data_IF_604089086587
#
_entry.id   IF_604089086587
#
_cell.length_a   1.000
_cell.length_b   1.000
_cell.length_c   1.000
_cell.angle_alpha   90.00
_cell.angle_beta   90.00
_cell.angle_gamma   90.00
#
_symmetry.space_group_name_H-M   'P 1'
#
loop_
_entity.id
_entity.type
_entity.pdbx_description
1 polymer ?
#
# COMPACT_ATOMS: atom_id res chain seq x y z
N UNK A 1 19.18 -15.98 -2.35
CA UNK A 1 18.25 -16.63 -1.07
C UNK A 1 18.82 -14.99 -0.44
N UNK A 2 17.04 -14.11 -0.59
CA UNK A 2 17.72 -12.50 -0.37
C UNK A 2 17.74 -12.64 1.39
N UNK A 3 19.17 -12.02 1.47
CA UNK A 3 19.49 -11.59 2.85
C UNK A 3 19.04 -10.26 3.46
N UNK A 4 17.78 -10.48 3.44
CA UNK A 4 17.09 -8.67 3.70
C UNK A 4 17.59 -8.82 5.27
N UNK A 5 18.18 -7.37 5.79
CA UNK A 5 18.45 -6.93 6.93
C UNK A 5 17.15 -5.95 7.75
N UNK A 6 16.73 -6.27 8.17
CA UNK A 6 15.76 -5.43 9.15
C UNK A 6 16.51 -3.97 9.31
N UNK A 7 16.31 -3.13 9.03
CA UNK A 7 16.65 -1.53 9.12
C UNK A 7 17.12 -1.18 10.37
N UNK A 8 17.91 -0.32 10.68
CA UNK A 8 18.53 0.08 12.43
C UNK A 8 16.96 0.42 12.92
N UNK A 9 16.12 1.54 12.21
CA UNK A 9 15.00 2.16 12.68
C UNK A 9 13.88 1.39 13.16
N UNK A 10 13.85 0.36 12.21
CA UNK A 10 12.48 -0.73 12.49
C UNK A 10 12.94 -1.37 14.20
N UNK A 11 14.46 -1.47 14.10
CA UNK A 11 14.86 -2.29 15.01
C UNK A 11 14.75 -1.53 16.80
N UNK A 12 14.85 -0.26 16.34
CA UNK A 12 14.50 1.04 17.30
C UNK A 12 13.23 0.77 17.69
N UNK A 13 11.90 1.03 16.90
CA UNK A 13 11.13 1.45 16.94
C UNK A 13 10.41 0.24 17.80
N UNK A 14 10.81 -1.02 17.58
CA UNK A 14 10.18 -2.13 18.62
C UNK A 14 10.82 -2.54 19.79
N UNK A 15 12.35 -1.98 20.17
CA UNK A 15 12.85 -2.16 21.08
C UNK A 15 12.28 -1.17 21.66
N UNK A 16 11.80 0.39 21.64
CA UNK A 16 11.45 1.55 22.86
C UNK A 16 10.07 0.28 23.07
N UNK A 17 9.08 0.22 22.22
CA UNK A 17 7.61 -0.11 21.75
C UNK A 17 8.05 -1.61 23.18
N UNK A 18 8.71 -2.07 23.16
CA UNK A 18 8.77 -3.80 24.27
C UNK A 18 9.18 -3.38 25.37
N UNK A 19 10.20 -2.46 25.43
CA UNK A 19 11.08 -1.77 26.59
C UNK A 19 10.17 -1.26 27.63
N UNK A 20 9.32 -0.70 26.61
CA UNK A 20 8.24 0.15 27.92
C UNK A 20 7.09 -0.28 28.53
N UNK A 21 6.48 -1.37 27.59
CA UNK A 21 5.50 -1.88 27.54
C UNK A 21 5.91 -3.32 28.56
N UNK A 22 7.05 -4.22 28.83
CA UNK A 22 7.22 -4.99 29.20
C UNK A 22 7.88 -4.93 30.51
N UNK A 23 7.86 -6.03 31.60
CA UNK A 23 9.06 -6.16 32.28
C UNK A 23 10.42 -7.09 32.80
N UNK A 24 11.00 -6.78 32.86
CA UNK A 24 12.24 -7.72 32.70
C UNK A 24 12.14 -8.73 32.61
N UNK A 25 11.20 -9.59 32.86
CA UNK A 25 11.13 -11.34 33.34
C UNK A 25 10.01 -11.63 31.90
N UNK A 26 9.06 -10.37 31.62
CA UNK A 26 8.02 -10.83 30.40
C UNK A 26 8.68 -10.21 29.21
N UNK A 27 9.90 -9.73 29.53
CA UNK A 27 10.30 -9.48 28.00
C UNK A 27 11.06 -10.25 27.88
N UNK A 28 11.53 -11.16 28.73
CA UNK A 28 12.76 -12.58 28.18
C UNK A 28 11.72 -13.68 27.73
N UNK A 29 10.61 -13.56 28.28
CA UNK A 29 9.53 -14.90 28.25
C UNK A 29 9.52 -14.74 27.02
N UNK A 30 9.15 -13.47 26.62
CA UNK A 30 8.53 -12.68 24.30
C UNK A 30 9.65 -13.15 23.83
N UNK A 31 11.06 -12.47 23.83
CA UNK A 31 11.81 -13.36 23.24
C UNK A 31 12.30 -14.99 23.00
N UNK A 32 12.44 -15.35 24.39
CA UNK A 32 12.27 -16.84 24.04
C UNK A 32 11.06 -17.59 23.30
N UNK A 33 9.59 -16.77 23.37
CA UNK A 33 8.98 -17.57 22.51
C UNK A 33 8.74 -16.86 21.46
N UNK A 34 9.28 -16.50 20.96
CA UNK A 34 9.58 -15.85 19.51
C UNK A 34 10.77 -16.73 19.08
N UNK A 35 11.56 -17.43 19.36
CA UNK A 35 12.57 -18.09 18.91
C UNK A 35 13.66 -17.12 18.84
N UNK A 36 13.97 -16.14 19.72
CA UNK A 36 15.26 -15.29 19.70
C UNK A 36 16.49 -16.28 20.10
N UNK A 37 17.69 -16.17 18.83
CA UNK A 37 19.04 -16.46 19.70
C UNK A 37 19.76 -16.37 20.62
N UNK A 38 20.44 -16.93 21.68
CA UNK A 38 21.19 -17.00 22.64
C UNK A 38 20.21 -16.32 23.65
N UNK A 39 21.02 -16.54 25.15
CA UNK A 39 20.69 -16.00 26.42
C UNK A 39 20.51 -14.75 26.51
N UNK A 40 19.19 -14.16 27.26
CA UNK A 40 18.99 -12.92 27.83
C UNK A 40 20.26 -12.40 27.66
N UNK A 41 20.35 -10.99 27.10
CA UNK A 41 21.22 -10.22 27.36
C UNK A 41 21.29 -9.01 28.60
N UNK A 42 22.34 -8.88 29.29
CA UNK A 42 22.36 -7.91 30.07
C UNK A 42 22.26 -6.44 30.40
N UNK A 43 21.87 -5.98 31.35
CA UNK A 43 21.41 -4.19 30.66
C UNK A 43 20.16 -3.90 31.29
N UNK A 44 19.85 -2.95 30.66
CA UNK A 44 18.33 -2.04 30.99
C UNK A 44 17.49 -2.81 30.11
N UNK A 45 16.45 -3.04 29.90
CA UNK A 45 15.05 -3.05 29.27
C UNK A 45 15.43 -2.64 27.61
N UNK A 46 15.50 -1.52 27.34
CA UNK A 46 15.82 -1.06 26.25
C UNK A 46 17.04 -1.65 25.80
N UNK A 47 18.23 -1.68 26.25
CA UNK A 47 19.51 -2.51 25.78
C UNK A 47 19.61 -3.72 25.54
N UNK A 48 18.54 -4.65 26.45
CA UNK A 48 18.06 -6.10 26.38
C UNK A 48 17.33 -6.33 25.04
N UNK A 49 16.60 -5.36 24.85
CA UNK A 49 15.58 -5.54 23.61
C UNK A 49 16.26 -5.20 22.44
N UNK A 50 16.96 -4.12 22.27
CA UNK A 50 17.99 -3.33 21.19
C UNK A 50 18.97 -4.58 20.76
N UNK A 51 19.68 -4.99 22.08
CA UNK A 51 20.85 -6.55 21.83
C UNK A 51 20.25 -7.71 21.07
N UNK A 52 18.82 -8.33 21.34
CA UNK A 52 18.69 -9.27 21.00
C UNK A 52 18.01 -8.97 19.90
N UNK A 53 17.18 -7.64 18.98
CA UNK A 53 16.64 -7.59 17.73
C UNK A 53 18.36 -7.80 16.47
N UNK A 54 19.16 -7.05 17.57
CA UNK A 54 20.36 -6.91 16.48
C UNK A 54 21.04 -8.52 16.35
N UNK A 55 20.88 -9.23 17.08
CA UNK A 55 21.19 -10.97 17.49
C UNK A 55 19.93 -11.41 16.17
N UNK A 56 19.16 -11.15 16.33
CA UNK A 56 17.69 -11.91 15.71
C UNK A 56 18.41 -11.24 13.84
N UNK A 57 18.65 -10.10 13.57
CA UNK A 57 19.13 -9.68 12.31
C UNK A 57 20.24 -9.52 12.02
N UNK A 58 21.42 -9.98 12.63
CA UNK A 58 22.70 -10.85 12.23
C UNK A 58 22.53 -12.73 11.94
N UNK A 59 21.54 -13.15 12.83
CA UNK A 59 22.05 -14.76 13.18
C UNK A 59 20.72 -15.26 12.53
N UNK A 60 19.93 -15.00 12.62
CA UNK A 60 18.21 -15.80 12.32
C UNK A 60 18.16 -15.93 10.61
N UNK A 61 19.04 -15.55 9.87
CA UNK A 61 18.64 -15.69 8.13
C UNK A 61 17.30 -15.67 8.13
N UNK A 62 16.87 -16.64 7.17
CA UNK A 62 15.57 -16.64 7.03
C UNK A 62 14.05 -16.37 7.69
N UNK A 63 14.87 -17.00 9.35
CA UNK A 63 13.91 -16.52 10.02
C UNK A 63 13.27 -15.29 10.59
N UNK A 64 14.54 -14.53 10.75
CA UNK A 64 14.32 -13.01 11.24
C UNK A 64 12.76 -11.99 10.98
N UNK A 65 12.35 -12.82 10.11
CA UNK A 65 11.14 -11.50 9.93
C UNK A 65 10.16 -12.38 10.43
N UNK A 66 9.82 -13.91 10.64
CA UNK A 66 8.62 -14.79 11.21
C UNK A 66 9.38 -14.10 12.97
N UNK A 67 10.23 -14.16 13.12
CA UNK A 67 10.97 -14.24 14.59
C UNK A 67 9.98 -12.62 15.47
N UNK A 68 10.91 -11.50 14.76
CA UNK A 68 10.02 -10.11 14.59
C UNK A 68 8.35 -10.17 14.79
N UNK A 69 8.36 -10.78 13.70
CA UNK A 69 6.60 -10.78 13.47
C UNK A 69 5.75 -11.15 15.10
N UNK A 70 6.31 -12.20 15.19
CA UNK A 70 5.98 -12.62 16.65
C UNK A 70 6.05 -12.22 17.48
N UNK A 71 6.97 -10.98 17.97
CA UNK A 71 7.69 -10.69 19.11
C UNK A 71 6.26 -9.15 18.79
N UNK A 72 6.16 -8.64 17.78
CA UNK A 72 5.22 -7.88 17.64
C UNK A 72 3.52 -7.94 17.72
N UNK A 73 3.28 -9.27 17.15
CA UNK A 73 1.79 -9.82 17.08
C UNK A 73 1.17 -8.89 18.65
N UNK A 74 1.48 -9.06 19.81
CA UNK A 74 0.57 -8.83 21.11
C UNK A 74 -0.08 -7.31 20.68
N UNK A 75 1.31 -7.09 20.16
CA UNK A 75 1.10 -5.54 20.29
C UNK A 75 -0.14 -4.52 18.85
N UNK A 76 0.35 -5.36 18.18
CA UNK A 76 -0.64 -4.90 16.61
C UNK A 76 -1.89 -5.71 16.57
N UNK A 77 -2.15 -6.85 17.25
CA UNK A 77 -3.47 -7.18 17.57
C UNK A 77 -4.27 -6.55 18.86
N UNK A 78 -3.68 -5.78 19.72
CA UNK A 78 -4.72 -5.63 20.76
C UNK A 78 -5.74 -4.79 20.17
N UNK A 79 -6.49 -5.19 20.89
CA UNK A 79 -7.90 -4.46 20.55
C UNK A 79 -8.50 -3.44 21.78
N UNK A 80 -6.96 -2.20 21.96
CA UNK A 80 -7.12 -0.98 22.87
C UNK A 80 -8.33 -0.37 23.15
N UNK A 81 -9.48 -0.48 22.35
CA UNK A 81 -10.68 0.47 22.94
C UNK A 81 -11.30 -0.52 23.47
N UNK A 82 -11.40 -1.73 23.54
CA UNK A 82 -12.04 -2.74 23.92
C UNK A 82 -11.62 -3.23 25.49
N UNK A 83 -10.08 -2.91 25.40
CA UNK A 83 -9.65 -3.50 26.56
C UNK A 83 -9.40 -2.06 27.58
N UNK A 84 -9.22 -0.60 27.13
CA UNK A 84 -10.07 0.72 27.68
C UNK A 84 -11.02 0.69 28.38
N UNK A 85 -11.87 -0.22 28.01
CA UNK A 85 -13.67 -0.33 28.15
C UNK A 85 -13.80 -1.17 29.46
N UNK A 86 -12.97 -2.36 29.80
CA UNK A 86 -13.20 -2.91 30.56
C UNK A 86 -12.00 -3.19 31.69
N UNK A 87 -11.01 -2.06 31.36
CA UNK A 87 -10.14 -2.03 32.56
C UNK A 87 -10.09 -0.01 33.15
N UNK A 88 -11.02 0.31 32.87
CA UNK A 88 -11.07 1.91 33.49
C UNK A 88 -9.52 2.15 32.94
N UNK A 89 -9.10 2.14 32.28
CA UNK A 89 -7.86 3.17 31.86
C UNK A 89 -8.18 4.67 31.38
N UNK A 90 -6.91 5.37 31.95
CA UNK A 90 -7.10 6.54 32.02
C UNK A 90 -6.52 6.83 30.29
N UNK A 91 -7.70 8.38 29.43
CA UNK A 91 -7.37 8.19 27.62
C UNK A 91 -5.67 8.53 27.85
N UNK A 92 -4.73 9.17 28.54
CA UNK A 92 -3.68 9.38 28.17
C UNK A 92 -2.92 8.10 28.24
N UNK A 93 -3.28 6.90 28.47
CA UNK A 93 -2.43 5.49 28.66
C UNK A 93 -2.81 4.91 27.47
N UNK A 94 -4.10 5.31 26.92
CA UNK A 94 -5.03 5.04 25.60
C UNK A 94 -4.28 5.33 24.34
N UNK A 95 -3.88 6.69 24.49
CA UNK A 95 -3.10 7.34 23.29
C UNK A 95 -1.68 6.98 23.26
N UNK A 96 -0.88 6.85 24.56
CA UNK A 96 0.03 6.45 24.50
C UNK A 96 0.59 5.24 23.22
N UNK A 97 -0.38 3.92 24.42
CA UNK A 97 -0.29 2.68 23.85
C UNK A 97 -0.56 3.23 21.98
N UNK A 98 -1.78 3.68 21.72
CA UNK A 98 -1.88 3.83 19.92
C UNK A 98 -0.81 4.49 19.44
N UNK A 99 0.35 5.37 19.96
CA UNK A 99 1.53 5.63 19.21
C UNK A 99 2.24 4.88 19.13
N UNK A 100 2.85 4.02 20.18
CA UNK A 100 3.91 2.98 20.07
C UNK A 100 3.12 2.26 18.96
N UNK A 101 2.03 1.24 18.70
CA UNK A 101 1.91 0.87 17.62
C UNK A 101 1.66 1.45 16.56
N UNK A 102 1.34 3.07 16.18
CA UNK A 102 1.55 3.76 15.57
C UNK A 102 2.88 3.25 14.41
N UNK A 103 3.88 4.30 15.47
CA UNK A 103 5.50 4.27 15.51
C UNK A 103 5.90 2.52 15.26
N UNK A 104 5.38 1.88 15.56
CA UNK A 104 5.99 0.12 14.99
C UNK A 104 5.35 -0.03 13.59
N UNK A 105 4.74 0.65 12.96
CA UNK A 105 3.24 0.96 11.46
C UNK A 105 4.59 1.53 10.80
N UNK A 106 4.80 2.43 10.99
CA UNK A 106 5.21 3.67 10.73
C UNK A 106 6.70 3.09 10.17
N UNK A 107 7.21 2.41 10.97
CA UNK A 107 8.45 1.69 10.99
C UNK A 107 8.77 0.81 9.89
N UNK A 108 7.86 -0.29 9.99
CA UNK A 108 7.80 -1.18 9.16
C UNK A 108 7.27 -0.97 7.88
N UNK A 109 6.29 -0.11 7.73
CA UNK A 109 6.01 0.53 6.38
C UNK A 109 7.08 1.41 5.54
N UNK A 110 7.90 2.01 6.42
CA UNK A 110 9.02 2.36 5.68
C UNK A 110 10.31 1.32 5.10
N UNK A 111 10.07 0.52 5.75
CA UNK A 111 11.24 -0.62 5.74
C UNK A 111 10.56 -1.52 4.61
N UNK A 112 9.52 -1.38 3.86
CA UNK A 112 9.07 -2.10 2.73
C UNK A 112 8.14 -3.50 3.26
N UNK A 113 7.57 -3.28 4.80
CA UNK A 113 7.28 -4.37 5.78
C UNK A 113 6.00 -4.51 5.57
N UNK A 114 5.25 -5.45 5.65
CA UNK A 114 3.71 -5.81 5.86
C UNK A 114 3.23 -6.45 6.64
N UNK A 115 2.83 -6.17 7.63
CA UNK A 115 2.12 -7.07 8.74
C UNK A 115 0.55 -7.49 8.38
N UNK A 116 0.46 -9.10 8.78
CA UNK A 116 -0.38 -9.61 8.77
C UNK A 116 -1.12 -10.24 9.68
N UNK A 117 -2.39 -10.19 10.57
CA UNK A 117 -2.64 -11.59 11.39
C UNK A 117 -1.73 -12.56 11.66
N UNK A 118 -1.62 -12.93 13.00
CA UNK A 118 -0.51 -13.88 13.23
C UNK A 118 0.54 -13.85 13.51
N UNK A 119 1.01 -12.17 13.57
CA UNK A 119 2.53 -12.18 13.73
C UNK A 119 3.04 -12.55 12.40
N UNK A 120 2.34 -12.55 11.33
CA UNK A 120 3.08 -12.71 9.69
C UNK A 120 4.06 -11.09 9.29
N UNK A 121 5.19 -10.98 9.16
CA UNK A 121 5.96 -10.12 8.67
C UNK A 121 6.35 -10.53 7.32
N UNK A 122 5.65 -10.08 6.16
CA UNK A 122 6.15 -9.97 4.56
C UNK A 122 6.82 -9.36 4.08
N UNK A 123 7.81 -8.95 3.17
CA UNK A 123 8.47 -7.99 2.25
C UNK A 123 7.31 -7.55 1.00
N UNK A 124 6.59 -6.69 1.62
CA UNK A 124 5.39 -6.44 0.21
C UNK A 124 6.28 -6.00 -0.79
N UNK A 125 5.84 -5.85 -1.75
CA UNK A 125 6.19 -4.79 -3.37
C UNK A 125 5.04 -3.72 -3.06
N UNK A 126 4.69 -3.06 -1.33
CA UNK A 126 4.23 -1.95 -1.68
C UNK A 126 4.88 -0.51 -1.58
N UNK A 127 5.95 -0.76 -2.60
CA UNK A 127 6.53 0.68 -2.63
C UNK A 127 5.32 1.48 -3.96
N UNK A 128 4.85 0.08 -4.70
CA UNK A 128 4.40 0.75 -5.87
C UNK A 128 2.65 1.55 -5.67
N UNK A 129 2.58 1.25 -4.52
CA UNK A 129 1.50 1.69 -3.39
C UNK A 129 1.74 2.41 -2.42
N UNK A 130 2.62 2.45 -1.99
CA UNK A 130 3.09 3.58 -1.28
C UNK A 130 3.39 4.98 -1.91
N UNK A 131 4.66 4.88 -3.15
CA UNK A 131 4.47 5.93 -4.05
C UNK A 131 3.43 6.62 -4.51
N UNK A 132 2.44 5.97 -5.11
CA UNK A 132 1.44 6.12 -5.36
C UNK A 132 0.51 7.09 -4.04
N UNK A 133 0.02 6.73 -3.21
CA UNK A 133 -0.49 6.95 -1.81
C UNK A 133 0.30 7.75 -1.38
N UNK A 134 1.56 8.25 -1.45
CA UNK A 134 2.39 9.34 -1.03
C UNK A 134 2.00 10.71 -2.33
N UNK A 135 1.82 10.71 -3.30
CA UNK A 135 1.42 11.40 -4.03
C UNK A 135 0.58 11.71 -4.23
N UNK A 136 -0.88 10.68 -4.29
CA UNK A 136 -2.39 11.69 -4.09
C UNK A 136 -2.63 12.02 -3.01
N UNK A 137 -1.80 11.59 -1.69
CA UNK A 137 -1.74 12.57 -0.07
C UNK A 137 -1.27 13.92 -0.11
N UNK A 138 -0.24 13.50 -1.37
CA UNK A 138 0.32 15.07 -1.46
C UNK A 138 -0.81 16.63 -2.41
N UNK A 139 -1.59 15.42 -3.05
CA UNK A 139 -2.48 16.18 -4.02
C UNK A 139 -4.05 16.29 -3.39
N UNK A 140 -4.00 15.47 -1.97
CA UNK A 140 -5.38 15.16 -1.60
C UNK A 140 -6.48 14.40 -1.98
N UNK A 141 -5.97 13.90 -2.31
CA UNK A 141 -6.38 12.66 -3.40
C UNK A 141 -7.44 11.49 -3.11
N UNK A 142 -7.51 11.68 -1.58
CA UNK A 142 -7.65 10.61 -0.70
C UNK A 142 -8.57 9.85 -0.94
N UNK A 143 -9.08 9.80 -1.30
CA UNK A 143 -10.77 9.54 -2.03
C UNK A 143 -10.47 8.20 -2.97
N UNK A 144 -9.38 8.23 -3.98
CA UNK A 144 -8.33 7.33 -4.56
C UNK A 144 -7.94 6.61 -3.92
N UNK A 145 -7.26 6.47 -3.22
CA UNK A 145 -6.68 5.39 -2.10
C UNK A 145 -7.49 4.65 -1.21
N UNK A 146 -8.33 5.08 -0.89
CA UNK A 146 -9.50 4.92 -0.21
C UNK A 146 -10.57 3.66 -1.33
N UNK A 147 -11.08 4.32 -2.48
CA UNK A 147 -11.43 3.37 -3.19
C UNK A 147 -10.92 2.47 -3.76
N UNK A 148 -9.47 2.77 -4.10
CA UNK A 148 -7.92 1.14 -4.09
C UNK A 148 -8.67 -0.19 -3.07
N UNK A 149 -7.94 0.58 -2.15
CA UNK A 149 -8.37 -0.33 -0.74
C UNK A 149 -9.39 -1.01 -0.67
N UNK A 150 -10.60 -0.11 -1.01
CA UNK A 150 -12.23 -0.74 -0.63
C UNK A 150 -12.04 -1.80 -1.63
N UNK A 151 -11.50 -1.55 -3.48
CA UNK A 151 -11.56 -2.28 -4.32
C UNK A 151 -10.87 -3.77 -4.37
N UNK A 152 -9.77 -3.80 -3.55
CA UNK A 152 -8.80 -5.23 -3.29
C UNK A 152 -9.63 -6.18 -1.72
N UNK A 153 -9.69 -5.21 -1.13
CA UNK A 153 -11.30 -5.74 -0.08
C UNK A 153 -11.96 -6.71 -0.66
N UNK A 154 -12.82 -6.09 -1.69
CA UNK A 154 -14.11 -6.93 -2.47
C UNK A 154 -13.74 -7.77 -3.83
N UNK A 155 -12.39 -8.16 -4.12
CA UNK A 155 -12.17 -8.72 -5.09
C UNK A 155 -12.48 -10.35 -5.04
N UNK A 156 -12.67 -11.10 -4.07
CA UNK A 156 -13.24 -12.37 -3.86
C UNK A 156 -14.54 -12.52 -3.75
N UNK A 157 -15.45 -11.41 -3.62
CA UNK A 157 -16.61 -10.88 -3.28
C UNK A 157 -17.42 -10.46 -4.59
N UNK A 158 -16.93 -10.12 -5.37
CA UNK A 158 -17.48 -9.35 -6.62
C UNK A 158 -16.36 -8.35 -7.11
N UNK A 159 -15.93 -9.48 -7.94
CA UNK A 159 -14.68 -8.73 -8.98
C UNK A 159 -15.68 -8.06 -9.91
N UNK A 160 -16.46 -8.08 -10.23
CA UNK A 160 -17.36 -6.64 -10.87
C UNK A 160 -17.28 -5.41 -10.26
N UNK A 161 -17.53 -5.35 -9.18
CA UNK A 161 -17.34 -4.06 -8.47
C UNK A 161 -16.02 -3.82 -8.33
N UNK A 162 -14.90 -4.61 -8.37
CA UNK A 162 -13.48 -4.22 -8.09
C UNK A 162 -13.11 -4.42 -9.82
N UNK A 163 -13.90 -3.73 -10.70
CA UNK A 163 -13.12 -3.84 -11.84
C UNK A 163 -13.84 -2.09 -12.20
N UNK A 164 -14.96 -2.19 -11.99
CA UNK A 164 -15.60 -0.50 -12.11
C UNK A 164 -15.14 0.31 -10.88
N UNK A 165 -14.33 -0.44 -10.37
CA UNK A 165 -13.79 0.80 -8.77
C UNK A 165 -12.26 1.04 -9.52
N UNK A 166 -11.06 -0.03 -10.45
CA UNK A 166 -10.51 0.34 -11.34
C UNK A 166 -10.89 1.02 -12.75
N UNK A 167 -11.92 1.20 -13.12
CA UNK A 167 -12.73 2.21 -14.22
C UNK A 167 -12.19 3.51 -13.04
N UNK A 168 -13.35 3.91 -11.84
CA UNK A 168 -13.34 4.95 -11.26
C UNK A 168 -12.06 5.66 -10.51
N UNK A 169 -11.14 5.11 -10.25
CA UNK A 169 -9.92 5.16 -9.84
C UNK A 169 -8.88 6.13 -11.37
N UNK A 170 -9.02 5.84 -11.92
CA UNK A 170 -8.40 6.29 -13.51
C UNK A 170 -9.50 7.55 -13.98
N UNK A 171 -10.68 7.24 -14.08
CA UNK A 171 -11.62 8.45 -14.27
C UNK A 171 -11.66 9.57 -12.99
N UNK A 172 -11.55 9.71 -12.21
CA UNK A 172 -11.68 10.63 -11.17
C UNK A 172 -9.96 11.22 -10.97
N UNK A 173 -8.97 10.67 -11.43
CA UNK A 173 -7.68 11.20 -11.57
C UNK A 173 -7.59 11.83 -12.65
N UNK A 174 -8.24 11.22 -13.50
CA UNK A 174 -7.91 12.22 -15.06
C UNK A 174 -8.93 13.48 -14.97
N UNK A 175 -10.49 13.16 -14.18
CA UNK A 175 -11.09 14.54 -14.14
C UNK A 175 -10.66 15.45 -12.90
N UNK A 176 -9.66 15.26 -12.02
CA UNK A 176 -9.02 15.96 -11.13
C UNK A 176 -7.74 16.85 -12.43
N UNK A 177 -6.96 15.86 -12.79
CA UNK A 177 -6.08 16.56 -13.72
C UNK A 177 -7.00 17.77 -14.76
N UNK A 178 -7.62 17.32 -15.62
CA UNK A 178 -8.41 18.07 -16.37
C UNK A 178 -9.02 19.52 -15.45
N UNK A 179 -9.58 19.13 -14.09
CA UNK A 179 -9.72 20.09 -13.52
C UNK A 179 -9.02 21.45 -12.74
N UNK A 180 -7.84 20.86 -13.19
CA UNK A 180 -6.72 21.87 -12.39
C UNK A 180 -5.62 22.28 -13.54
N UNK A 181 -5.98 22.17 -14.76
CA UNK A 181 -5.52 22.42 -15.88
C UNK A 181 -6.27 23.68 -16.13
N UNK A 182 -6.14 24.80 -16.34
CA UNK A 182 -7.13 26.29 -17.18
C UNK A 182 -7.24 26.00 -18.36
N UNK A 183 -6.42 25.29 -19.58
CA UNK A 183 -6.11 25.04 -20.75
C UNK A 183 -6.90 24.10 -21.00
N UNK A 184 -7.14 23.08 -20.65
CA UNK A 184 -7.98 21.89 -20.85
C UNK A 184 -9.71 22.15 -20.60
N UNK A 185 -10.34 21.58 -21.74
CA UNK A 185 -11.43 20.94 -21.69
C UNK A 185 -12.02 19.84 -21.10
N UNK A 186 -13.12 19.75 -20.56
CA UNK A 186 -13.89 18.30 -20.00
C UNK A 186 -14.38 18.10 -20.79
N UNK A 187 -14.57 16.46 -21.76
CA UNK A 187 -15.30 15.93 -22.43
C UNK A 187 -16.70 16.42 -22.26
N UNK A 188 -17.67 16.32 -22.98
CA UNK A 188 -18.83 16.43 -23.09
C UNK A 188 -19.25 14.77 -22.47
N UNK A 189 -18.86 13.22 -22.93
CA UNK A 189 -18.80 12.42 -22.40
C UNK A 189 -17.71 12.15 -21.20
N UNK A 190 -17.53 12.10 -20.14
CA UNK A 190 -17.07 11.54 -19.07
C UNK A 190 -16.46 10.22 -18.80
N UNK A 191 -16.60 9.31 -19.42
CA UNK A 191 -16.18 8.19 -19.72
C UNK A 191 -14.83 8.10 -19.59
N UNK A 192 -14.13 6.73 -18.82
CA UNK A 192 -12.54 6.95 -18.81
C UNK A 192 -11.83 7.16 -20.78
N UNK A 193 -12.58 6.75 -21.53
CA UNK A 193 -12.01 6.40 -22.84
C UNK A 193 -12.02 8.14 -23.18
N UNK A 194 -12.52 9.37 -23.02
CA UNK A 194 -12.97 10.34 -23.36
C UNK A 194 -12.15 11.19 -22.46
N UNK A 195 -12.11 10.87 -20.95
CA UNK A 195 -10.74 11.85 -20.05
C UNK A 195 -10.09 11.29 -20.32
N UNK A 196 -9.18 10.13 -20.84
CA UNK A 196 -8.14 9.46 -20.86
C UNK A 196 -6.90 10.08 -21.97
N UNK A 197 -8.18 10.50 -23.05
CA UNK A 197 -7.89 10.97 -24.75
C UNK A 197 -7.26 12.94 -24.38
N UNK A 198 -8.04 12.89 -23.52
CA UNK A 198 -7.15 14.61 -23.17
C UNK A 198 -6.08 14.41 -22.15
N UNK A 199 -6.08 13.98 -21.30
CA UNK A 199 -4.82 13.63 -20.33
C UNK A 199 -3.27 13.01 -20.97
N UNK A 200 -3.81 11.88 -21.64
CA UNK A 200 -3.04 11.73 -22.76
C UNK A 200 -1.99 12.37 -23.63
N UNK A 201 -2.82 13.56 -24.26
CA UNK A 201 -2.86 14.40 -24.93
C UNK A 201 -2.03 15.15 -24.67
N UNK A 202 -2.39 15.80 -23.76
CA UNK A 202 -1.71 16.86 -22.83
C UNK A 202 -0.57 16.33 -21.90
N UNK A 203 -0.05 15.03 -21.35
CA UNK A 203 0.77 14.99 -20.61
C UNK A 203 1.78 14.33 -21.52
N UNK A 204 1.95 14.03 -23.18
CA UNK A 204 2.55 14.12 -24.20
C UNK A 204 2.86 12.37 -24.44
N UNK A 205 1.93 11.90 -23.82
CA UNK A 205 1.77 10.48 -23.45
C UNK A 205 1.68 9.74 -25.31
N UNK A 206 2.56 9.87 -26.06
CA UNK A 206 2.70 9.57 -27.42
C UNK A 206 3.98 8.99 -27.87
N UNK A 207 3.58 7.39 -27.74
CA UNK A 207 4.54 6.20 -28.09
C UNK A 207 4.94 6.47 -29.29
N UNK A 208 4.42 7.37 -30.53
CA UNK A 208 5.65 7.44 -31.87
C UNK A 208 6.63 8.27 -31.27
N UNK A 209 6.61 9.37 -30.50
CA UNK A 209 7.81 10.41 -30.21
C UNK A 209 8.64 10.03 -29.26
N UNK A 210 8.69 8.51 -28.63
CA UNK A 210 9.74 8.27 -28.21
C UNK A 210 11.06 7.09 -29.16
N UNK A 211 12.16 7.30 -28.83
CA UNK A 211 13.38 6.94 -29.59
C UNK A 211 13.45 5.68 -29.36
N UNK A 212 13.36 5.28 -28.06
CA UNK A 212 13.50 3.66 -27.36
C UNK A 212 12.58 3.04 -27.75
N UNK A 213 12.53 1.91 -28.67
CA UNK A 213 11.81 1.00 -29.33
C UNK A 213 11.07 0.33 -27.79
N UNK A 214 11.50 -0.30 -26.88
CA UNK A 214 11.29 -0.72 -25.53
C UNK A 214 10.30 0.34 -24.89
N UNK A 215 10.75 1.57 -25.04
CA UNK A 215 9.74 2.45 -23.99
C UNK A 215 8.89 2.85 -24.99
N UNK A 216 8.40 2.72 -26.46
CA UNK A 216 7.51 2.27 -27.17
C UNK A 216 6.57 1.51 -27.06
N UNK A 217 7.19 0.46 -26.92
CA UNK A 217 6.18 -1.10 -26.36
C UNK A 217 5.48 -0.47 -24.80
N UNK A 218 6.16 -0.30 -24.40
CA UNK A 218 5.50 -0.50 -22.86
C UNK A 218 4.54 0.88 -22.46
N UNK A 219 3.98 2.06 -22.93
CA UNK A 219 3.72 2.97 -23.51
C UNK A 219 2.26 2.70 -24.24
N UNK A 220 2.45 2.22 -25.52
CA UNK A 220 1.76 1.36 -25.94
C UNK A 220 0.81 0.49 -25.32
N UNK A 221 1.65 -0.56 -24.84
CA UNK A 221 0.82 -1.31 -23.58
C UNK A 221 -0.17 -0.45 -22.57
N UNK A 222 0.65 0.44 -21.89
CA UNK A 222 -0.68 1.18 -21.24
C UNK A 222 -1.43 1.76 -21.92
N UNK A 223 -1.13 2.32 -23.01
CA UNK A 223 -2.60 2.85 -23.56
C UNK A 223 -3.93 1.51 -24.32
N UNK A 224 -3.40 0.56 -24.09
CA UNK A 224 -4.26 -0.64 -24.72
C UNK A 224 -4.83 -1.20 -23.28
N UNK A 225 -4.13 -1.14 -22.08
CA UNK A 225 -4.43 -2.08 -20.73
C UNK A 225 -5.93 -0.44 -20.46
N UNK A 226 -5.64 0.33 -20.46
CA UNK A 226 -6.53 1.56 -19.88
C UNK A 226 -7.90 1.55 -20.66
N UNK A 227 -7.92 0.36 -22.25
CA UNK A 227 -8.87 0.91 -22.62
C UNK A 227 -9.44 -0.48 -22.62
N UNK A 228 -8.69 -1.44 -22.25
CA UNK A 228 -9.21 -2.53 -21.85
C UNK A 228 -10.09 -3.05 -20.57
N UNK A 229 -9.17 -1.71 -19.60
CA UNK A 229 -9.87 -1.65 -18.26
C UNK A 229 -11.64 -1.08 -18.21
N UNK A 230 -11.57 0.29 -19.40
CA UNK A 230 -12.80 0.76 -19.51
C UNK A 230 -13.67 0.03 -20.15
N UNK A 231 -13.60 -0.80 -21.38
CA UNK A 231 -14.17 -2.20 -21.51
C UNK A 231 -14.96 -2.69 -20.87
N UNK A 232 -14.05 -3.13 -19.71
CA UNK A 232 -14.23 -4.42 -18.87
C UNK A 232 -15.81 -4.10 -18.04
N UNK A 233 -15.55 -2.65 -17.93
CA UNK A 233 -16.77 -2.51 -17.12
C UNK A 233 -17.79 -2.07 -17.78
N UNK A 234 -17.78 -1.75 -19.25
CA UNK A 234 -19.09 -1.71 -20.18
C UNK A 234 -19.71 -3.34 -20.18
N UNK A 235 -18.82 -3.98 -20.69
CA UNK A 235 -19.24 -5.88 -20.96
C UNK A 235 -19.79 -6.07 -19.55
N UNK A 236 -18.98 -5.70 -17.95
CA UNK A 236 -19.75 -5.89 -16.88
C UNK A 236 -21.19 -5.22 -17.01
N UNK A 237 -21.25 -4.14 -16.94
CA UNK A 237 -23.08 -3.05 -16.76
C UNK A 237 -23.71 -4.38 -17.34
N UNK A 238 -23.88 -4.07 -19.16
CA UNK A 238 -24.51 -4.56 -20.04
C UNK A 238 -24.72 -6.01 -20.11
N UNK A 239 -24.36 -6.91 -18.95
CA UNK A 239 -25.03 -8.37 -18.02
C UNK A 239 -25.88 -8.34 -17.38
N UNK A 240 -26.56 -7.05 -16.86
CA UNK A 240 -27.73 -7.37 -16.53
C UNK A 240 -28.99 -6.61 -17.78
N UNK A 241 -28.43 -6.38 -18.89
CA UNK A 241 -29.80 -6.38 -19.91
C UNK A 241 -29.29 -6.99 -21.60
N UNK A 242 -30.15 -8.33 -21.14
CA UNK A 242 -30.41 -9.11 -22.52
C UNK A 242 -29.42 -9.76 -23.18
N UNK A 243 -30.02 -11.04 -22.99
CA UNK A 243 -29.58 -12.58 -23.36
C UNK A 243 -28.36 -12.80 -23.89
N UNK A 244 -27.25 -12.17 -23.77
CA UNK A 244 -25.60 -12.66 -24.37
C UNK A 244 -25.23 -13.30 -22.56
N UNK A 245 -24.48 -14.44 -22.69
CA UNK A 245 -23.78 -15.22 -22.28
C UNK A 245 -22.86 -14.14 -21.62
N UNK A 246 -22.59 -14.29 -19.80
CA UNK A 246 -22.66 -13.19 -18.91
C UNK A 246 -21.20 -13.88 -18.97
N UNK A 247 -20.33 -12.42 -19.42
CA UNK A 247 -18.46 -12.52 -19.42
C UNK A 247 -18.08 -12.64 -17.97
N UNK A 248 -17.24 -13.98 -17.54
CA UNK A 248 -17.29 -14.60 -16.43
C UNK A 248 -16.06 -14.16 -16.29
N UNK A 249 -15.79 -12.95 -15.62
CA UNK A 249 -15.30 -12.16 -14.55
C UNK A 249 -14.59 -12.84 -13.19
N UNK A 250 -13.49 -13.23 -13.07
CA UNK A 250 -12.71 -14.12 -12.13
C UNK A 250 -11.98 -13.11 -11.36
N UNK A 251 -11.87 -13.59 -9.70
CA UNK A 251 -11.11 -12.86 -9.11
C UNK A 251 -10.01 -12.59 -9.51
N UNK A 252 -9.05 -13.16 -10.41
CA UNK A 252 -7.74 -13.22 -10.99
C UNK A 252 -7.53 -11.53 -12.25
N UNK A 253 -8.21 -11.58 -12.51
CA UNK A 253 -9.02 -10.66 -13.88
C UNK A 253 -9.30 -9.56 -13.29
N UNK A 254 -9.81 -9.52 -12.23
CA UNK A 254 -10.41 -8.18 -11.33
C UNK A 254 -9.26 -7.46 -10.60
N UNK A 255 -8.09 -8.56 -9.48
CA UNK A 255 -6.72 -7.93 -9.26
C UNK A 255 -6.16 -7.84 -10.34
N UNK A 256 -5.90 -8.17 -11.55
CA UNK A 256 -4.76 -7.53 -12.50
C UNK A 256 -5.55 -6.23 -13.11
N UNK A 257 -6.84 -5.32 -13.45
CA UNK A 257 -7.54 -4.48 -13.53
C UNK A 257 -7.18 -3.56 -12.50
N UNK A 258 -7.30 -3.76 -11.48
CA UNK A 258 -6.92 -2.81 -10.20
C UNK A 258 -5.36 -2.62 -10.02
N UNK A 259 -4.71 -3.91 -10.08
CA UNK A 259 -3.21 -3.17 -9.70
C UNK A 259 -2.60 -2.77 -11.33
N UNK A 260 -2.98 -2.91 -12.43
CA UNK A 260 -2.99 -1.70 -13.78
C UNK A 260 -3.30 -0.64 -13.74
N UNK A 261 -4.32 -0.50 -13.51
CA UNK A 261 -5.12 0.73 -12.77
C UNK A 261 -4.33 1.82 -12.20
N UNK A 262 -3.84 0.62 -11.01
CA UNK A 262 -3.21 1.73 -9.47
C UNK A 262 -2.08 1.93 -10.28
N UNK A 263 -1.02 1.31 -10.69
CA UNK A 263 -0.14 1.57 -11.16
C UNK A 263 0.43 2.36 -12.71
N UNK A 264 -0.74 2.63 -13.63
CA UNK A 264 -0.85 3.72 -14.46
C UNK A 264 -1.03 5.18 -13.90
N UNK A 265 -2.06 5.09 -12.86
CA UNK A 265 -2.26 6.36 -11.89
C UNK A 265 -1.22 6.83 -10.93
N UNK A 266 -0.14 5.66 -11.04
CA UNK A 266 1.10 6.59 -10.33
C UNK A 266 2.13 7.29 -11.10
N UNK A 267 2.07 6.46 -12.37
CA UNK A 267 2.86 6.72 -13.56
C UNK A 267 2.51 8.30 -14.16
N UNK A 268 0.96 8.50 -14.35
CA UNK A 268 0.45 9.76 -14.57
C UNK A 268 0.58 10.51 -13.40
N UNK A 269 0.91 10.48 -11.70
CA UNK A 269 1.19 11.72 -11.22
C UNK A 269 2.61 11.98 -11.09
N UNK A 270 3.20 10.95 -10.97
CA UNK A 270 4.94 11.42 -11.65
C UNK A 270 5.25 12.12 -12.66
N UNK A 271 5.02 12.15 -13.77
CA UNK A 271 4.72 12.30 -15.30
C UNK A 271 3.99 13.93 -15.14
N UNK A 272 3.50 13.77 -14.66
CA UNK A 272 2.35 15.22 -13.91
C UNK A 272 3.35 16.33 -13.62
N UNK A 273 3.87 16.16 -12.43
CA UNK A 273 4.80 16.29 -11.46
C UNK A 273 6.23 16.75 -11.96
N UNK A 274 6.55 15.65 -12.63
CA UNK A 274 7.57 16.17 -13.76
C UNK A 274 7.20 17.65 -14.60
N UNK A 275 6.23 17.58 -15.19
CA UNK A 275 5.88 18.66 -16.05
C UNK A 275 5.50 19.78 -15.40
N UNK A 276 4.97 19.82 -14.24
CA UNK A 276 4.42 20.75 -13.48
C UNK A 276 5.78 21.84 -12.72
N UNK A 277 7.14 20.68 -12.66
CA UNK A 277 8.27 21.25 -11.87
C UNK A 277 8.89 21.90 -12.97
N UNK A 278 8.66 21.43 -14.49
CA UNK A 278 9.37 21.93 -15.61
C UNK A 278 9.04 23.70 -15.88
N UNK A 279 7.37 23.38 -15.61
CA UNK A 279 6.75 25.09 -16.06
C UNK A 279 7.51 26.28 -14.30
N UNK A 280 7.71 25.93 -13.48
CA UNK A 280 8.26 26.41 -13.02
C UNK A 280 9.65 27.17 -12.38
N UNK A 281 10.38 26.44 -13.26
CA UNK A 281 11.75 27.04 -14.16
C UNK A 281 11.70 28.13 -15.02
#
# INVERSE_FOLDING_TARGET
MDDYSIPTYVISAVADTISESETHASLDSLFMYADAPGDPPDGSKAVKALEWLRRINKESGAKRLAILGRLIENYMEEDIDATALTRWQSQELIDQKKERVAKIKFSLERAGLTYSPGGVLSKGEGLATKSLAELIKNRNIQAIDQEFERAVRNIQISPREAVSAACNILESLFKVYIAEHTHLQMPAKQDLQAVWKVVKTDLGLDASKLEERDLQEIVSGIMATVNGIGALRTHASAAHGDGKKPYKLKPRHAKLAIHAAHTIAAFVLETWDEKSNQKSK
#
